data_IF_417915019575
#
_entry.id   IF_417915019575
#
_cell.length_a   1.000
_cell.length_b   1.000
_cell.length_c   1.000
_cell.angle_alpha   90.00
_cell.angle_beta   90.00
_cell.angle_gamma   90.00
#
_symmetry.space_group_name_H-M   'P 1'
#
loop_
_entity.id
_entity.type
_entity.pdbx_description
1 polymer ?
#
# COMPACT_ATOMS: atom_id res chain seq x y z
N UNK A 1 -1.18 68.33 6.59
CA UNK A 1 -1.50 66.92 6.19
C UNK A 1 -1.47 66.57 7.88
N UNK A 2 -2.86 66.15 8.53
CA UNK A 2 -2.80 65.51 9.39
C UNK A 2 -2.31 64.31 9.89
N UNK A 3 -0.95 63.65 11.49
CA UNK A 3 -0.39 62.25 11.01
C UNK A 3 -1.47 61.40 11.63
N UNK A 4 -2.73 61.92 12.00
CA UNK A 4 -3.77 60.74 12.16
C UNK A 4 -4.12 59.80 10.75
N UNK A 5 -3.55 60.46 9.53
CA UNK A 5 -3.66 59.87 8.19
C UNK A 5 -2.74 59.17 8.17
N UNK A 6 -1.46 59.33 8.06
CA UNK A 6 -0.13 58.83 8.06
C UNK A 6 -0.17 57.85 9.16
N UNK A 7 -0.52 57.86 10.32
CA UNK A 7 -0.73 56.57 10.73
C UNK A 7 -2.14 55.42 10.71
N UNK A 8 -3.12 55.76 10.31
CA UNK A 8 -3.84 54.93 9.61
C UNK A 8 -3.14 54.40 8.36
N UNK A 9 -2.59 55.07 7.29
CA UNK A 9 -2.05 54.41 6.23
C UNK A 9 -1.12 53.49 6.50
N UNK A 10 -0.62 53.75 7.89
CA UNK A 10 1.37 52.93 7.98
C UNK A 10 0.40 51.63 8.44
N UNK A 11 -1.07 51.76 9.25
CA UNK A 11 -1.52 50.49 9.96
C UNK A 11 -2.11 49.69 8.78
N UNK A 12 -2.89 50.35 7.69
CA UNK A 12 -3.08 49.53 6.59
C UNK A 12 -2.48 48.75 6.19
N UNK A 13 -1.22 49.49 5.58
CA UNK A 13 -0.06 48.63 4.98
C UNK A 13 0.39 47.67 5.84
N UNK A 14 0.56 48.06 6.93
CA UNK A 14 1.52 46.65 8.00
C UNK A 14 0.29 46.01 8.16
N UNK A 15 -1.32 45.97 7.87
CA UNK A 15 -2.26 44.84 7.94
C UNK A 15 -2.59 43.95 6.91
N UNK A 16 -2.02 44.80 5.68
CA UNK A 16 -1.95 44.00 4.19
C UNK A 16 -0.54 43.08 4.22
N UNK A 17 0.35 43.97 4.34
CA UNK A 17 1.63 43.07 4.41
C UNK A 17 2.10 41.69 5.27
N UNK A 18 1.09 41.96 6.52
CA UNK A 18 0.57 40.64 6.88
C UNK A 18 -0.01 39.64 6.69
N UNK A 19 -1.11 39.58 5.87
CA UNK A 19 -2.03 39.17 5.42
C UNK A 19 -1.59 38.43 4.11
N UNK A 20 -0.72 39.05 3.46
CA UNK A 20 0.01 38.63 2.70
C UNK A 20 1.16 37.31 2.75
N UNK A 21 1.93 37.82 3.93
CA UNK A 21 2.73 36.77 4.54
C UNK A 21 1.89 35.42 4.68
N UNK A 22 0.88 35.75 5.60
CA UNK A 22 -0.23 34.59 6.43
C UNK A 22 -0.41 33.53 4.66
N UNK A 23 -1.23 34.32 4.16
CA UNK A 23 -1.55 33.55 2.75
C UNK A 23 -0.50 32.72 1.85
N UNK A 24 0.80 33.23 1.82
CA UNK A 24 1.82 32.83 1.61
C UNK A 24 2.63 31.82 1.98
N UNK A 25 2.44 31.77 3.59
CA UNK A 25 2.88 30.80 4.45
C UNK A 25 1.83 29.25 3.96
N UNK A 26 0.75 29.62 3.98
CA UNK A 26 -0.87 28.59 3.93
C UNK A 26 -0.33 28.35 2.66
N UNK A 27 0.24 28.76 1.70
CA UNK A 27 -0.32 28.03 -0.19
C UNK A 27 1.38 27.41 0.31
N UNK A 28 2.52 27.94 0.55
CA UNK A 28 3.26 26.79 1.09
C UNK A 28 3.53 25.97 1.26
N UNK A 29 2.74 25.57 2.75
CA UNK A 29 2.08 24.56 3.86
C UNK A 29 1.39 23.64 2.89
N UNK A 30 0.10 23.92 2.14
CA UNK A 30 -0.82 22.93 1.35
C UNK A 30 0.23 22.48 0.01
N UNK A 31 1.17 23.34 -0.74
CA UNK A 31 1.89 23.14 -1.57
C UNK A 31 2.97 21.50 -1.38
N UNK A 32 3.35 22.04 0.23
CA UNK A 32 4.37 20.99 0.61
C UNK A 32 4.01 19.75 1.06
N UNK A 33 2.98 20.05 1.82
CA UNK A 33 1.69 18.11 1.69
C UNK A 33 1.01 17.43 0.73
N UNK A 34 1.07 17.97 -0.25
CA UNK A 34 0.96 17.25 -1.42
C UNK A 34 2.47 16.55 -2.39
N UNK A 35 3.19 16.94 -1.65
CA UNK A 35 4.03 16.13 -2.21
C UNK A 35 4.71 14.53 -1.63
N UNK A 36 4.09 14.90 -0.58
CA UNK A 36 3.90 13.45 0.74
C UNK A 36 2.41 12.96 0.71
N UNK A 37 1.79 12.67 -0.38
CA UNK A 37 0.77 11.76 -1.00
C UNK A 37 1.15 10.67 -0.30
N UNK A 38 0.77 9.79 1.06
CA UNK A 38 0.53 8.63 0.94
C UNK A 38 -0.90 8.46 1.04
N UNK A 39 -1.55 7.34 -0.04
CA UNK A 39 -2.37 7.24 -0.80
C UNK A 39 -3.00 6.22 0.04
N UNK A 40 -4.23 6.51 1.61
CA UNK A 40 -4.35 5.40 2.37
C UNK A 40 -6.32 4.89 1.68
N UNK A 41 -6.91 4.21 1.87
CA UNK A 41 -7.94 3.84 1.62
C UNK A 41 -8.51 2.48 2.18
N UNK A 42 -9.68 2.21 2.68
CA UNK A 42 -10.25 1.18 3.35
C UNK A 42 -11.24 1.25 2.57
N UNK A 43 -11.81 -0.53 2.70
CA UNK A 43 -12.91 -0.85 1.49
C UNK A 43 -13.13 -2.05 2.19
N UNK A 44 -14.42 -2.60 2.25
CA UNK A 44 -15.19 -3.56 2.87
C UNK A 44 -15.92 -4.44 1.93
N UNK A 45 -16.00 -5.58 1.60
CA UNK A 45 -16.83 -6.40 0.62
C UNK A 45 -16.94 -7.82 0.78
N UNK A 46 -18.53 -8.32 0.00
CA UNK A 46 -18.74 -10.19 0.50
C UNK A 46 -18.00 -10.77 -0.76
N UNK A 47 -16.96 -11.69 -0.28
CA UNK A 47 -16.54 -12.73 -1.15
C UNK A 47 -17.79 -13.57 -1.67
N UNK A 48 -16.88 -14.34 -2.84
CA UNK A 48 -18.10 -15.44 -3.36
C UNK A 48 -18.79 -16.05 -2.81
N UNK A 49 -17.50 -16.35 -1.38
CA UNK A 49 -18.29 -17.71 -0.82
C UNK A 49 -19.68 -16.81 0.49
N UNK A 50 -19.27 -15.51 0.23
CA UNK A 50 -20.40 -14.92 0.94
C UNK A 50 -19.92 -14.25 2.60
N UNK A 51 -18.39 -14.09 2.54
CA UNK A 51 -17.43 -13.82 3.49
C UNK A 51 -17.62 -12.17 3.85
N UNK A 52 -17.32 -11.65 4.45
CA UNK A 52 -17.50 -10.44 4.62
C UNK A 52 -15.34 -9.86 4.69
N UNK A 53 -14.60 -9.82 3.83
CA UNK A 53 -13.73 -9.23 3.83
C UNK A 53 -13.25 -7.72 3.86
N UNK A 54 -12.60 -7.53 4.94
CA UNK A 54 -11.90 -6.54 5.19
C UNK A 54 -10.83 -5.68 4.68
N UNK A 55 -10.50 -4.67 3.87
CA UNK A 55 -8.47 -4.71 3.16
C UNK A 55 -8.42 -3.12 3.47
N UNK A 56 -7.30 -3.12 3.96
CA UNK A 56 -6.87 -1.44 3.85
C UNK A 56 -5.47 -1.70 2.99
N UNK A 57 -5.79 -0.32 2.04
CA UNK A 57 -4.17 0.07 0.59
C UNK A 57 -3.58 0.95 1.45
N UNK A 58 -2.45 0.93 1.39
CA UNK A 58 -1.44 1.89 1.39
C UNK A 58 -0.20 2.47 0.25
N UNK A 59 -0.49 3.37 -0.40
CA UNK A 59 0.54 3.81 -1.53
C UNK A 59 1.76 4.54 -1.32
N UNK A 60 2.76 4.71 -0.94
CA UNK A 60 3.68 5.38 -1.02
C UNK A 60 4.49 5.55 -2.21
N UNK A 61 4.26 7.07 -2.97
CA UNK A 61 4.82 7.18 -4.46
C UNK A 61 6.21 7.69 -4.42
N UNK A 62 6.63 8.37 -2.90
CA UNK A 62 7.72 8.15 -2.89
C UNK A 62 9.05 7.50 -2.26
N UNK A 63 8.31 6.63 -1.67
CA UNK A 63 9.19 5.23 -1.26
C UNK A 63 9.15 4.00 -2.07
N UNK A 64 8.21 4.25 -3.34
CA UNK A 64 7.80 3.36 -4.22
C UNK A 64 6.90 2.26 -3.53
N UNK A 65 6.29 2.17 -2.72
CA UNK A 65 5.65 1.44 -2.17
C UNK A 65 4.25 0.93 -2.15
N UNK A 66 3.91 -0.31 -2.24
CA UNK A 66 2.24 -0.46 -2.10
C UNK A 66 1.90 -1.85 -0.86
N UNK A 67 1.12 -1.36 0.08
CA UNK A 67 0.98 -2.44 1.35
C UNK A 67 -0.34 -2.62 1.16
N UNK A 68 -1.07 -3.84 1.35
CA UNK A 68 -2.51 -4.57 1.30
C UNK A 68 -2.65 -5.53 2.30
N UNK A 69 -3.35 -4.41 3.58
CA UNK A 69 -3.58 -5.22 4.38
C UNK A 69 -5.25 -6.11 4.31
N UNK A 70 -5.18 -7.07 4.70
CA UNK A 70 -6.26 -7.98 4.08
C UNK A 70 -6.73 -8.83 5.49
N UNK A 71 -7.90 -8.70 5.72
CA UNK A 71 -8.62 -9.53 7.08
C UNK A 71 -9.94 -10.04 6.26
N UNK A 72 -10.03 -11.56 7.10
CA UNK A 72 -11.12 -12.33 6.35
C UNK A 72 -11.10 -13.41 7.31
N UNK A 73 -12.28 -14.04 8.17
CA UNK A 73 -12.81 -15.03 8.65
C UNK A 73 -11.29 -15.17 10.04
N UNK A 74 -11.01 -13.93 10.19
CA UNK A 74 -10.32 -13.76 11.80
C UNK A 74 -8.94 -13.98 11.52
N UNK A 75 -8.60 -13.76 10.27
CA UNK A 75 -7.25 -14.29 9.21
C UNK A 75 -6.82 -13.05 8.96
N UNK A 76 -6.16 -13.17 9.07
CA UNK A 76 -5.24 -11.23 8.62
C UNK A 76 -3.77 -11.56 7.94
N UNK A 77 -3.55 -10.58 7.10
CA UNK A 77 -2.07 -11.17 5.92
C UNK A 77 -2.05 -9.78 5.54
N UNK A 78 -0.73 -9.69 5.08
CA UNK A 78 -0.40 -8.30 4.68
C UNK A 78 0.41 -8.56 3.48
N UNK A 79 0.09 -7.57 2.33
CA UNK A 79 1.23 -8.03 1.18
C UNK A 79 2.20 -6.55 1.08
N UNK A 80 3.44 -6.90 0.76
CA UNK A 80 4.35 -5.27 0.17
C UNK A 80 4.73 -5.26 -0.94
N UNK A 81 4.04 -4.83 -1.84
CA UNK A 81 4.69 -4.62 -3.23
C UNK A 81 6.07 -3.38 -2.34
N UNK A 82 7.51 -3.32 -3.25
CA UNK A 82 8.59 -2.92 -2.25
C UNK A 82 9.01 -2.95 -4.61
N UNK A 83 8.58 -1.64 -4.84
CA UNK A 83 9.05 -1.07 -6.53
C UNK A 83 10.58 -0.91 -6.61
N UNK A 84 11.11 -0.56 -5.73
CA UNK A 84 12.46 -0.10 -5.26
C UNK A 84 13.56 -1.53 -5.43
N UNK A 85 13.09 -2.88 -5.02
CA UNK A 85 13.95 -3.68 -4.82
C UNK A 85 13.42 -5.01 -5.36
N UNK A 86 12.25 -4.81 -6.75
CA UNK A 86 11.18 -5.40 -7.44
C UNK A 86 11.01 -7.30 -7.09
N UNK A 87 10.44 -6.57 -5.03
CA UNK A 87 9.84 -7.85 -4.59
C UNK A 87 8.36 -7.75 -4.00
N UNK A 88 8.02 -9.05 -3.50
CA UNK A 88 6.68 -8.86 -2.57
C UNK A 88 6.90 -9.50 -1.76
N UNK A 89 6.44 -9.08 -0.14
CA UNK A 89 6.52 -9.68 0.90
C UNK A 89 5.11 -9.97 1.13
N UNK A 90 5.22 -11.39 1.62
CA UNK A 90 4.05 -11.63 2.31
C UNK A 90 3.87 -12.64 3.87
N UNK A 91 3.50 -11.49 4.38
CA UNK A 91 3.22 -11.89 5.86
C UNK A 91 1.34 -12.21 6.24
N UNK A 92 1.84 -13.22 6.62
CA UNK A 92 -0.19 -13.97 7.90
C UNK A 92 0.43 -13.58 9.12
N UNK A 93 -0.58 -12.40 9.98
CA UNK A 93 -0.07 -12.04 11.61
C UNK A 93 0.04 -12.90 12.33
N UNK A 94 -0.46 -14.22 12.07
CA UNK A 94 -0.11 -15.63 12.75
C UNK A 94 0.70 -16.66 12.20
N UNK A 95 0.85 -16.19 11.59
CA UNK A 95 2.39 -16.95 10.42
C UNK A 95 3.69 -17.24 11.16
N UNK A 96 3.99 -18.32 11.30
CA UNK A 96 5.49 -18.35 11.34
C UNK A 96 6.84 -18.19 10.88
N UNK A 97 6.31 -17.71 9.72
CA UNK A 97 7.53 -16.96 8.32
C UNK A 97 7.02 -16.27 7.64
N UNK A 98 7.95 -15.07 6.67
CA UNK A 98 7.91 -14.61 5.85
C UNK A 98 8.15 -15.11 4.93
N UNK A 99 7.29 -14.72 3.58
CA UNK A 99 7.92 -14.90 1.99
C UNK A 99 8.08 -14.12 1.37
N UNK A 100 8.76 -13.85 0.46
CA UNK A 100 9.28 -13.21 -0.45
C UNK A 100 9.49 -13.54 -2.00
N UNK A 101 8.97 -12.69 -3.13
CA UNK A 101 8.59 -13.33 -4.72
C UNK A 101 9.31 -12.60 -5.04
N UNK A 102 10.23 -12.63 -5.90
CA UNK A 102 10.93 -11.53 -6.76
C UNK A 102 9.59 -11.19 -8.03
N UNK A 103 9.07 -9.72 -8.39
CA UNK A 103 8.30 -9.46 -9.52
C UNK A 103 8.45 -9.72 -10.53
N UNK A 104 9.77 -10.24 -11.13
CA UNK A 104 10.07 -11.09 -12.50
C UNK A 104 9.40 -12.38 -12.68
N UNK A 105 8.58 -12.96 -11.54
CA UNK A 105 8.86 -14.59 -12.31
C UNK A 105 6.80 -14.33 -11.69
N UNK A 106 6.34 -13.31 -11.63
CA UNK A 106 4.38 -13.53 -11.49
C UNK A 106 4.16 -12.37 -12.53
N UNK A 107 3.18 -12.12 -12.67
CA UNK A 107 2.45 -10.96 -13.44
C UNK A 107 1.59 -9.84 -12.26
N UNK A 108 2.61 -8.59 -12.49
CA UNK A 108 2.49 -7.55 -11.13
C UNK A 108 1.99 -6.73 -11.99
N UNK A 109 0.96 -5.70 -10.75
CA UNK A 109 0.48 -4.44 -11.54
C UNK A 109 1.26 -3.41 -11.12
N UNK A 110 1.50 -2.39 -11.89
CA UNK A 110 2.27 -1.34 -11.82
C UNK A 110 1.94 -0.77 -10.97
N UNK A 111 2.32 0.27 -10.19
CA UNK A 111 2.11 1.07 -8.95
C UNK A 111 1.38 2.47 -9.76
N UNK A 112 1.37 2.68 -10.95
CA UNK A 112 0.26 3.43 -11.42
C UNK A 112 -1.43 2.83 -11.94
N UNK A 113 -1.43 1.19 -11.82
CA UNK A 113 -2.25 0.75 -12.19
C UNK A 113 -2.80 0.33 -10.86
N UNK A 114 -2.30 0.55 -9.70
CA UNK A 114 -2.83 0.29 -8.32
C UNK A 114 -3.38 1.68 -7.99
N UNK A 115 -2.78 3.05 -8.03
CA UNK A 115 -3.02 4.45 -8.24
C UNK A 115 -4.39 4.45 -8.79
N UNK A 116 -4.48 4.26 -10.46
CA UNK A 116 -5.75 4.15 -10.77
C UNK A 116 -7.10 3.17 -10.35
N UNK A 117 -6.43 2.49 -9.85
CA UNK A 117 -7.11 1.31 -9.32
C UNK A 117 -8.45 1.85 -8.24
N UNK A 118 -7.48 2.24 -6.89
CA UNK A 118 -7.94 3.36 -6.02
C UNK A 118 -9.13 4.40 -6.43
N UNK A 119 -8.14 5.00 -7.42
CA UNK A 119 -9.08 6.19 -8.41
C UNK A 119 -10.37 5.67 -9.16
N UNK A 120 -10.11 4.80 -8.97
CA UNK A 120 -11.66 4.35 -9.51
C UNK A 120 -12.67 3.80 -8.81
N UNK A 121 -12.27 2.71 -7.56
CA UNK A 121 -12.78 2.46 -6.69
C UNK A 121 -13.90 3.73 -5.67
N UNK A 122 -12.84 4.56 -5.45
CA UNK A 122 -13.39 6.03 -4.94
C UNK A 122 -14.18 6.82 -5.44
N UNK A 123 -14.60 6.73 -7.05
CA UNK A 123 -14.92 7.62 -8.15
C UNK A 123 -16.61 6.51 -8.27
N UNK A 124 -16.65 5.16 -8.41
CA UNK A 124 -17.29 4.56 -9.13
C UNK A 124 -17.59 3.45 -8.26
N UNK A 125 -17.04 3.23 -6.67
CA UNK A 125 -17.60 2.07 -6.08
C UNK A 125 -17.29 0.55 -6.94
N UNK A 126 -16.77 0.83 -7.43
CA UNK A 126 -16.19 -0.63 -8.42
C UNK A 126 -14.76 -0.52 -8.60
N UNK A 127 -14.80 -2.29 -9.04
CA UNK A 127 -13.45 -3.07 -8.78
C UNK A 127 -13.27 -3.53 -10.60
N UNK A 128 -12.50 -3.99 -10.58
CA UNK A 128 -12.12 -4.69 -12.16
C UNK A 128 -11.60 -6.04 -12.10
N UNK A 129 -12.90 -6.86 -12.48
CA UNK A 129 -12.59 -8.24 -12.42
C UNK A 129 -10.79 -8.72 -13.34
N UNK A 130 -10.13 -9.54 -12.76
CA UNK A 130 -8.69 -9.61 -13.02
C UNK A 130 -8.36 -11.19 -12.32
N UNK A 131 -8.49 -12.31 -12.17
CA UNK A 131 -8.01 -13.53 -11.52
C UNK A 131 -6.71 -13.47 -11.77
N UNK A 132 -5.74 -13.38 -10.57
CA UNK A 132 -4.15 -13.87 -10.81
C UNK A 132 -3.69 -14.65 -8.99
N UNK A 133 -4.05 -16.28 -9.56
CA UNK A 133 -4.05 -16.85 -8.63
C UNK A 133 -2.45 -17.63 -8.63
N UNK A 134 -1.56 -17.52 -8.07
CA UNK A 134 -0.08 -17.98 -7.75
C UNK A 134 -0.35 -19.25 -6.30
N UNK A 135 0.37 -20.22 -6.63
CA UNK A 135 1.16 -21.13 -5.87
C UNK A 135 2.65 -21.24 -5.76
N UNK A 136 3.13 -21.21 -4.47
CA UNK A 136 4.40 -20.72 -4.20
C UNK A 136 5.11 -22.45 -3.56
N UNK A 137 6.45 -21.89 -3.57
CA UNK A 137 7.18 -23.16 -3.38
C UNK A 137 8.09 -22.51 -2.54
N UNK A 138 8.61 -22.65 -1.41
CA UNK A 138 9.00 -22.05 0.02
C UNK A 138 10.65 -22.67 -0.62
N UNK A 139 11.98 -21.64 -1.10
CA UNK A 139 13.03 -21.61 -1.18
C UNK A 139 13.56 -21.49 0.02
N UNK A 140 14.97 -20.86 -0.23
CA UNK A 140 16.12 -20.89 0.67
C UNK A 140 15.77 -19.64 1.73
N UNK A 141 16.21 -19.59 3.16
CA UNK A 141 16.21 -18.44 3.80
C UNK A 141 17.00 -17.06 3.47
N UNK A 142 16.11 -15.81 3.47
CA UNK A 142 16.43 -14.88 2.69
C UNK A 142 17.79 -13.62 3.59
N UNK A 143 18.35 -12.97 3.08
CA UNK A 143 19.43 -11.94 4.01
C UNK A 143 18.17 -11.22 4.07
N UNK A 144 18.85 -10.86 5.05
CA UNK A 144 17.77 -8.65 5.38
C UNK A 144 18.39 -8.07 4.70
N UNK A 145 20.01 -8.02 4.51
CA UNK A 145 20.93 -7.17 3.93
C UNK A 145 20.44 -7.18 2.60
N UNK A 146 19.86 -7.95 1.89
CA UNK A 146 19.25 -7.62 0.28
C UNK A 146 18.18 -7.22 0.60
N UNK A 147 17.39 -6.86 1.56
CA UNK A 147 15.61 -6.46 0.96
C UNK A 147 15.45 -5.12 1.97
N UNK A 148 14.29 -4.13 1.23
CA UNK A 148 14.19 -3.06 1.64
C UNK A 148 13.51 -2.91 3.40
N UNK A 149 14.00 -1.89 4.02
CA UNK A 149 13.47 -1.21 4.90
C UNK A 149 11.73 -1.77 5.10
N UNK A 150 10.99 -1.37 4.55
CA UNK A 150 9.99 -1.77 4.74
C UNK A 150 9.36 -3.51 4.81
N UNK A 151 10.20 -4.15 3.93
CA UNK A 151 9.86 -5.63 4.14
C UNK A 151 10.43 -6.65 5.33
N UNK A 152 11.89 -5.44 5.63
CA UNK A 152 12.40 -5.84 7.08
C UNK A 152 11.51 -5.59 8.21
N UNK A 153 10.41 -4.67 8.28
CA UNK A 153 9.88 -4.32 9.48
C UNK A 153 8.68 -5.16 9.17
N UNK A 154 8.17 -5.13 8.01
CA UNK A 154 6.77 -6.29 7.60
C UNK A 154 7.01 -7.51 8.61
N UNK A 155 8.57 -8.20 8.10
CA UNK A 155 8.19 -9.49 8.69
C UNK A 155 9.63 -9.06 9.54
N UNK A 156 9.75 -8.22 10.43
CA UNK A 156 10.39 -8.33 12.08
C UNK A 156 10.58 -9.76 13.27
N UNK A 157 9.48 -9.99 13.37
CA UNK A 157 8.77 -11.13 14.01
C UNK A 157 9.38 -12.47 13.82
N UNK A 158 9.79 -13.14 12.34
CA UNK A 158 9.33 -14.36 11.90
C UNK A 158 11.29 -14.45 11.11
N UNK A 159 11.81 -15.47 10.65
CA UNK A 159 12.14 -15.91 9.54
C UNK A 159 11.74 -15.50 8.54
N UNK A 160 12.70 -15.24 7.30
CA UNK A 160 12.12 -14.69 6.08
C UNK A 160 12.55 -15.35 5.07
N UNK A 161 11.50 -16.31 4.01
CA UNK A 161 11.68 -16.97 2.85
C UNK A 161 11.98 -16.71 1.89
N UNK A 162 12.48 -16.75 0.78
CA UNK A 162 12.71 -16.84 -0.69
C UNK A 162 11.48 -18.21 -1.04
N UNK A 163 10.29 -17.51 -2.25
CA UNK A 163 9.02 -17.87 -2.56
C UNK A 163 9.26 -18.13 -4.36
N UNK A 164 9.37 -19.14 -4.57
CA UNK A 164 8.97 -19.28 -6.18
C UNK A 164 7.64 -19.83 -6.74
N UNK A 165 7.16 -19.18 -7.80
CA UNK A 165 5.83 -19.61 -8.30
C UNK A 165 6.05 -21.10 -8.79
N UNK A 166 5.01 -22.12 -8.12
CA UNK A 166 5.09 -23.31 -8.87
C UNK A 166 3.52 -23.63 -9.89
N UNK A 167 4.27 -24.28 -11.08
CA UNK A 167 3.16 -24.96 -11.82
C UNK A 167 2.92 -26.20 -11.71
N UNK A 168 2.81 -26.92 -10.75
CA UNK A 168 2.41 -28.52 -10.17
C UNK A 168 1.53 -28.44 -8.91
N UNK A 169 0.58 -29.30 -9.40
CA UNK A 169 -0.41 -29.30 -8.45
C UNK A 169 -0.59 -30.45 -7.04
N UNK A 170 1.06 -30.93 -7.41
CA UNK A 170 1.71 -32.20 -5.94
C UNK A 170 2.76 -31.76 -5.51
N UNK A 171 2.43 -30.31 -4.39
CA UNK A 171 3.02 -29.83 -3.99
C UNK A 171 2.47 -29.47 -2.44
N UNK A 172 3.65 -29.96 -1.36
CA UNK A 172 3.49 -29.97 0.16
C UNK A 172 3.06 -28.76 0.90
N UNK A 173 2.44 -27.64 0.13
CA UNK A 173 2.02 -26.25 0.99
C UNK A 173 1.60 -25.26 -0.29
N UNK A 174 -0.07 -25.24 0.15
CA UNK A 174 -0.57 -24.76 -1.00
C UNK A 174 -1.00 -23.19 -0.70
N UNK A 175 -0.41 -22.70 -0.66
CA UNK A 175 -0.15 -20.99 -0.89
C UNK A 175 -1.09 -20.76 -1.63
N UNK A 176 -2.22 -20.88 -1.15
CA UNK A 176 -3.25 -20.24 -2.31
C UNK A 176 -3.51 -18.59 -2.37
N UNK A 177 -3.39 -18.30 -3.23
CA UNK A 177 -4.01 -16.76 -3.76
C UNK A 177 -5.33 -16.25 -4.09
N UNK A 178 -6.53 -16.33 -3.79
CA UNK A 178 -7.85 -15.85 -3.60
C UNK A 178 -9.13 -14.65 -3.37
N UNK A 179 -8.85 -13.46 -2.61
CA UNK A 179 -9.11 -12.11 -2.25
C UNK A 179 -9.14 -10.83 -3.56
N UNK A 180 -9.62 -10.02 -3.08
CA UNK A 180 -10.51 -8.41 -3.70
C UNK A 180 -9.72 -7.58 -4.27
N UNK A 181 -8.79 -7.30 -4.47
CA UNK A 181 -7.97 -5.84 -4.40
C UNK A 181 -8.43 -4.94 -5.98
N UNK A 182 -9.26 -4.57 -6.24
CA UNK A 182 -10.14 -4.25 -7.56
C UNK A 182 -10.21 -4.86 -8.34
N UNK A 183 -10.61 -5.69 -8.13
CA UNK A 183 -11.58 -7.20 -8.95
C UNK A 183 -10.56 -8.56 -9.08
N UNK A 184 -9.82 -8.65 -8.07
CA UNK A 184 -8.66 -10.28 -7.54
C UNK A 184 -9.78 -10.86 -7.48
N UNK A 185 -8.58 -12.31 -7.25
CA UNK A 185 -9.27 -12.93 -6.04
C UNK A 185 -7.25 -13.21 -5.60
N UNK A 186 -7.05 -12.89 -4.40
CA UNK A 186 -5.83 -12.90 -3.79
C UNK A 186 -5.42 -13.78 -2.33
N UNK A 187 -6.41 -13.81 -1.80
CA UNK A 187 -6.52 -14.98 0.44
C UNK A 187 -5.92 -16.39 0.02
N UNK A 188 -5.27 -16.96 0.84
CA UNK A 188 -4.95 -17.69 1.42
C UNK A 188 -5.34 -18.68 2.34
N UNK A 189 -4.84 -19.83 1.89
CA UNK A 189 -5.29 -21.27 3.10
C UNK A 189 -3.52 -21.80 3.23
N UNK A 190 -3.68 -22.06 4.39
CA UNK A 190 -2.59 -22.50 5.49
C UNK A 190 -2.90 -23.45 5.89
N UNK A 191 -2.58 -24.44 5.08
CA UNK A 191 -3.06 -26.09 6.32
C UNK A 191 -1.15 -26.40 7.67
N UNK A 192 -1.62 -26.75 8.39
CA UNK A 192 -0.77 -26.71 9.74
C UNK A 192 0.29 -28.01 10.24
#
# INVERSE_FOLDING_TARGET
MNDKRKTCIWSLVVLTLLAIIVVGATLVGVYMTQKHTEAVVEMAFNAKSGERVHQRVMVNDLEKIAAFYVTSNNISSTILYDYNHEIIGLRRIKGAKCFIINMDRVNVPTMEDILRGIKRFQRQNSTADTDLTYSITEGEEAQRTELGTAINLLCSDVPIYWATPSQSSHLRWILTINFNIFGFEVSVKFES
#
